data_IF_475176286690
#
_entry.id   IF_475176286690
#
_cell.length_a   1.000
_cell.length_b   1.000
_cell.length_c   1.000
_cell.angle_alpha   90.00
_cell.angle_beta   90.00
_cell.angle_gamma   90.00
#
_symmetry.space_group_name_H-M   'P 1'
#
loop_
_entity.id
_entity.type
_entity.pdbx_description
1 polymer ?
#
# COMPACT_ATOMS: atom_id res chain seq x y z
N UNK A 1 -10.46 9.36 0.35
CA UNK A 1 -9.58 8.57 -0.87
C UNK A 1 -9.94 9.74 -1.77
N UNK A 2 -11.10 10.25 -2.35
CA UNK A 2 -11.19 11.26 -3.28
C UNK A 2 -10.03 12.52 -3.11
N UNK A 3 -9.66 13.28 -2.23
CA UNK A 3 -8.31 14.12 -2.16
C UNK A 3 -7.14 13.46 -2.78
N UNK A 4 -6.99 12.00 -2.71
CA UNK A 4 -5.73 11.11 -2.66
C UNK A 4 -5.66 10.52 -4.44
N UNK A 5 -7.23 10.27 -4.92
CA UNK A 5 -7.60 10.17 -6.11
C UNK A 5 -7.41 11.14 -6.88
N UNK A 6 -7.82 12.31 -6.58
CA UNK A 6 -7.24 13.52 -7.04
C UNK A 6 -9.17 13.57 -8.21
N UNK A 7 -10.25 12.81 -7.81
CA UNK A 7 -11.29 12.74 -8.00
C UNK A 7 -11.13 11.59 -9.42
N UNK A 8 -10.09 10.88 -9.34
CA UNK A 8 -10.30 9.36 -10.08
C UNK A 8 -10.46 8.22 -9.47
N UNK A 9 -11.72 7.61 -10.19
CA UNK A 9 -12.12 6.54 -10.07
C UNK A 9 -10.75 5.05 -9.62
N UNK A 10 -11.05 4.41 -8.03
CA UNK A 10 -9.95 3.83 -7.90
C UNK A 10 -10.58 2.69 -7.33
N UNK A 11 -9.88 1.72 -7.15
CA UNK A 11 -10.33 0.12 -6.22
C UNK A 11 -9.54 -0.36 -5.52
N UNK A 12 -9.85 -0.02 -4.33
CA UNK A 12 -9.05 -0.39 -2.83
C UNK A 12 -8.49 -1.89 -2.91
N UNK A 13 -7.52 -2.24 -2.21
CA UNK A 13 -6.88 -3.33 -2.46
C UNK A 13 -6.09 -3.72 -1.32
N UNK A 14 -6.46 -5.06 -0.80
CA UNK A 14 -5.30 -5.43 0.59
C UNK A 14 -5.48 -6.48 0.54
N UNK A 15 -4.45 -7.51 0.69
CA UNK A 15 -3.92 -8.88 0.95
C UNK A 15 -4.99 -9.53 2.03
N UNK A 16 -4.92 -10.97 2.31
CA UNK A 16 -5.57 -12.06 2.59
C UNK A 16 -5.50 -11.75 4.27
N UNK A 17 -4.54 -11.49 5.12
CA UNK A 17 -4.22 -11.66 6.09
C UNK A 17 -5.11 -11.74 7.07
N UNK A 18 -5.81 -12.25 8.18
CA UNK A 18 -6.50 -12.75 8.63
C UNK A 18 -7.57 -11.42 9.66
N UNK A 19 -6.46 -10.31 9.94
CA UNK A 19 -7.40 -9.26 10.05
C UNK A 19 -8.09 -8.12 9.26
N UNK A 20 -8.17 -8.16 8.09
CA UNK A 20 -8.55 -8.19 6.91
C UNK A 20 -9.50 -8.55 5.84
N UNK A 21 -9.48 -9.97 6.75
CA UNK A 21 -10.93 -11.03 6.31
C UNK A 21 -12.15 -11.01 7.70
N UNK A 22 -11.42 -10.03 8.53
CA UNK A 22 -12.46 -10.13 9.77
C UNK A 22 -13.47 -9.48 9.45
N UNK A 23 -15.05 -10.24 9.80
CA UNK A 23 -16.23 -9.70 9.21
C UNK A 23 -16.64 -7.81 9.45
N UNK A 24 -15.60 -7.58 10.78
CA UNK A 24 -15.89 -6.23 10.91
C UNK A 24 -15.21 -5.39 10.41
N UNK A 25 -13.84 -5.52 9.52
CA UNK A 25 -13.21 -4.96 8.66
C UNK A 25 -13.90 -4.91 7.36
N UNK A 26 -14.65 -5.78 6.49
CA UNK A 26 -15.37 -6.36 5.78
C UNK A 26 -16.69 -5.23 5.53
N UNK A 27 -17.19 -5.62 6.77
CA UNK A 27 -18.19 -4.58 6.81
C UNK A 27 -17.59 -2.98 6.92
N UNK A 28 -16.71 -2.38 7.53
CA UNK A 28 -16.80 -1.07 7.77
C UNK A 28 -16.08 -0.56 6.13
N UNK A 29 -15.36 -1.78 5.72
CA UNK A 29 -15.00 -1.31 3.88
C UNK A 29 -15.98 -0.74 3.41
N UNK A 30 -17.00 -2.09 3.22
CA UNK A 30 -18.26 -1.82 1.99
C UNK A 30 -19.13 -0.85 2.62
N UNK A 31 -18.98 0.09 3.57
CA UNK A 31 -19.76 1.21 4.17
C UNK A 31 -18.78 2.40 3.73
N UNK A 32 -18.09 2.69 3.48
CA UNK A 32 -17.14 3.31 3.76
C UNK A 32 -16.02 3.71 2.39
N UNK A 33 -16.16 2.81 1.93
CA UNK A 33 -14.97 2.60 0.53
C UNK A 33 -16.22 2.17 -0.58
N UNK A 34 -16.21 3.13 -1.69
CA UNK A 34 -17.00 2.93 -2.98
C UNK A 34 -16.61 1.80 -3.88
N UNK A 35 -15.49 1.43 -3.86
CA UNK A 35 -15.22 0.57 -4.54
C UNK A 35 -14.02 -0.41 -4.16
N UNK A 36 -13.62 -1.52 -3.14
CA UNK A 36 -12.54 -2.38 -2.65
C UNK A 36 -12.84 -3.72 -3.49
N UNK A 37 -11.54 -4.61 -3.21
CA UNK A 37 -11.95 -6.31 -3.43
C UNK A 37 -12.28 -6.62 -2.09
N UNK A 38 -13.53 -7.40 -1.96
CA UNK A 38 -13.81 -7.97 -0.92
C UNK A 38 -13.02 -9.61 -0.65
N UNK A 39 -12.86 -10.16 0.35
CA UNK A 39 -11.98 -11.31 0.73
C UNK A 39 -12.27 -12.07 -0.44
N UNK A 40 -13.68 -12.06 -1.07
CA UNK A 40 -13.87 -13.40 -1.77
C UNK A 40 -13.32 -13.30 -3.15
N UNK A 41 -13.07 -11.72 -3.58
CA UNK A 41 -12.59 -11.62 -4.97
C UNK A 41 -11.07 -11.89 -5.19
N UNK A 42 -10.34 -12.16 -4.01
CA UNK A 42 -8.79 -12.52 -3.95
C UNK A 42 -8.10 -13.76 -4.56
N UNK A 43 -7.52 -14.32 -5.05
CA UNK A 43 -6.59 -15.51 -5.39
C UNK A 43 -5.86 -15.97 -3.84
N UNK A 44 -6.51 -16.92 -3.25
CA UNK A 44 -5.92 -17.83 -2.11
C UNK A 44 -4.33 -16.93 -2.24
N UNK A 45 -3.35 -17.16 -1.72
CA UNK A 45 -1.79 -17.01 -1.70
C UNK A 45 -1.11 -16.34 -2.54
N UNK A 46 -1.30 -14.89 -3.05
CA UNK A 46 -0.48 -13.93 -4.36
C UNK A 46 0.20 -13.19 -3.23
N UNK A 47 1.00 -13.62 -2.56
CA UNK A 47 1.63 -12.24 -2.84
C UNK A 47 2.37 -11.95 -3.22
N UNK A 48 2.99 -12.51 -4.78
CA UNK A 48 3.23 -11.74 -6.04
C UNK A 48 2.40 -11.17 -6.60
N UNK A 49 0.89 -10.47 -6.22
CA UNK A 49 0.05 -10.51 -7.06
C UNK A 49 -0.18 -8.85 -5.99
N UNK A 50 0.40 -8.76 -5.49
CA UNK A 50 0.25 -6.96 -4.58
C UNK A 50 2.05 -6.04 -5.15
N UNK A 51 1.56 -5.09 -5.25
CA UNK A 51 2.18 -4.21 -5.55
C UNK A 51 3.05 -3.48 -4.66
N UNK A 52 2.76 -3.58 -3.68
CA UNK A 52 3.22 -2.55 -2.07
C UNK A 52 4.32 -4.00 -1.53
N UNK A 53 4.00 -5.05 -1.60
CA UNK A 53 5.03 -6.11 -1.33
C UNK A 53 5.59 -6.71 -2.18
N UNK A 54 5.72 -6.83 -3.16
CA UNK A 54 7.05 -7.41 -4.03
C UNK A 54 7.76 -6.05 -4.85
N UNK A 55 7.24 -5.07 -5.30
CA UNK A 55 8.13 -3.55 -5.14
C UNK A 55 8.30 -2.29 -4.34
N UNK A 56 7.56 -2.58 -3.57
CA UNK A 56 7.62 -1.20 -2.41
C UNK A 56 8.30 -1.56 -1.28
N UNK A 57 8.16 -2.94 -0.57
CA UNK A 57 8.34 -3.57 0.26
C UNK A 57 10.19 -3.46 0.00
N UNK A 58 10.38 -4.41 -1.29
CA UNK A 58 11.81 -5.23 -1.17
C UNK A 58 12.75 -3.43 -1.76
N UNK A 59 12.08 -2.41 -2.53
CA UNK A 59 12.86 -1.55 -3.00
C UNK A 59 13.16 -0.87 -1.33
N UNK A 60 12.43 -0.41 -0.52
CA UNK A 60 12.79 -0.09 0.66
C UNK A 60 13.38 -1.10 1.41
N UNK A 61 13.09 -1.83 1.69
CA UNK A 61 13.83 -2.93 2.62
C UNK A 61 16.01 -2.61 2.35
N UNK A 62 15.85 -2.86 0.64
CA UNK A 62 17.51 -2.76 -0.04
C UNK A 62 17.38 -1.41 0.82
N UNK A 63 17.18 -0.42 0.02
CA UNK A 63 17.81 1.09 0.56
C UNK A 63 17.55 1.28 1.78
N UNK A 64 16.94 1.41 3.01
CA UNK A 64 16.70 1.69 3.88
C UNK A 64 18.10 0.92 5.24
N UNK A 65 17.84 -0.56 4.97
CA UNK A 65 18.56 -1.91 5.57
C UNK A 65 20.14 -1.44 5.12
N UNK A 66 20.34 -1.12 4.46
CA UNK A 66 21.81 -0.62 3.83
C UNK A 66 22.93 -0.05 4.63
N UNK A 67 21.55 0.81 6.10
CA UNK A 67 22.45 1.63 7.04
C UNK A 67 22.04 0.86 8.06
N UNK A 68 22.88 0.47 8.72
CA UNK A 68 22.01 0.46 10.55
C UNK A 68 21.55 1.43 11.03
N UNK A 69 20.13 1.03 12.01
CA UNK A 69 19.49 1.49 12.52
C UNK A 69 19.50 1.52 14.11
N UNK A 70 20.24 2.38 14.88
CA UNK A 70 19.86 2.21 16.54
C UNK A 70 18.88 2.57 17.39
N UNK A 71 18.05 3.74 16.41
CA UNK A 71 16.63 3.97 17.12
C UNK A 71 15.71 4.05 16.10
N UNK A 72 14.34 4.44 16.70
CA UNK A 72 12.83 4.31 15.84
C UNK A 72 13.04 5.27 15.07
N UNK A 73 13.45 6.72 15.10
CA UNK A 73 13.38 7.56 14.72
C UNK A 73 13.76 8.01 13.41
N UNK A 74 15.45 7.40 13.42
CA UNK A 74 16.37 7.20 12.47
C UNK A 74 15.86 6.84 11.23
N UNK A 75 15.04 5.03 11.85
CA UNK A 75 14.79 4.33 10.83
C UNK A 75 13.62 5.04 10.27
N UNK A 76 12.44 5.41 10.71
CA UNK A 76 11.40 6.35 10.09
C UNK A 76 11.93 7.46 9.49
N UNK A 77 12.73 8.14 9.53
CA UNK A 77 13.14 9.15 8.76
C UNK A 77 13.92 8.78 7.30
N UNK A 78 14.44 7.67 7.60
CA UNK A 78 15.14 6.73 7.08
C UNK A 78 13.88 6.35 5.50
N UNK A 79 13.32 5.71 6.16
CA UNK A 79 11.83 5.48 5.03
C UNK A 79 11.22 6.58 4.39
N UNK A 80 10.84 7.52 5.46
CA UNK A 80 10.48 8.38 4.57
C UNK A 80 11.37 8.94 3.56
N UNK A 81 12.40 9.43 3.88
CA UNK A 81 13.72 9.92 2.28
C UNK A 81 12.97 8.90 1.41
N UNK A 82 13.44 7.54 1.71
CA UNK A 82 13.34 6.90 0.43
C UNK A 82 12.09 6.42 -0.52
N UNK A 83 11.01 7.15 0.42
CA UNK A 83 9.64 6.85 0.21
C UNK A 83 9.40 7.96 -1.45
N UNK A 84 9.92 9.29 -0.63
CA UNK A 84 9.93 10.37 -1.21
C UNK A 84 10.70 10.31 -2.54
N UNK A 85 11.69 9.01 -3.20
CA UNK A 85 12.65 9.65 -4.23
C UNK A 85 12.35 8.34 -4.90
N UNK A 86 10.61 7.76 -4.53
CA UNK A 86 9.63 7.19 -5.50
C UNK A 86 9.28 7.65 -6.58
N UNK A 87 9.89 7.29 -7.91
CA UNK A 87 9.04 7.98 -9.03
C UNK A 87 7.45 7.55 -8.96
N UNK A 88 6.09 7.59 -9.03
CA UNK A 88 5.36 7.21 -9.33
C UNK A 88 4.97 6.25 -10.47
N UNK A 89 5.51 6.65 -11.30
CA UNK A 89 5.90 5.83 -12.77
C UNK A 89 6.01 4.78 -12.82
N UNK A 90 6.82 4.37 -11.48
CA UNK A 90 7.67 2.50 -11.29
C UNK A 90 6.32 2.31 -10.70
N UNK A 91 5.62 2.32 -9.63
CA UNK A 91 4.80 1.32 -8.97
C UNK A 91 3.29 1.47 -9.56
N UNK A 92 3.32 1.97 -10.99
CA UNK A 92 2.28 1.79 -11.55
C UNK A 92 2.17 0.26 -12.39
N UNK A 93 0.70 -0.52 -12.22
CA UNK A 93 0.88 -1.34 -13.18
C UNK A 93 0.04 -0.68 -14.46
N UNK A 94 0.47 -1.41 -15.83
CA UNK A 94 -0.07 -1.19 -16.98
C UNK A 94 -2.03 -1.17 -16.85
N UNK A 95 -2.35 -0.35 -16.55
CA UNK A 95 -3.81 -0.29 -16.00
C UNK A 95 -3.62 0.33 -14.73
N UNK A 96 -4.47 1.53 -14.91
CA UNK A 96 -4.73 2.44 -13.95
C UNK A 96 -4.99 1.82 -12.20
N UNK A 97 -3.92 1.78 -11.24
CA UNK A 97 -4.24 1.58 -9.97
C UNK A 97 -3.34 2.82 -9.26
N UNK A 98 -3.76 3.92 -8.75
CA UNK A 98 -3.44 5.64 -8.12
C UNK A 98 -3.04 4.72 -6.66
N UNK A 99 -2.06 4.07 -6.30
CA UNK A 99 -1.67 4.53 -5.28
C UNK A 99 -1.29 5.27 -4.64
N UNK A 100 -1.54 5.90 -4.10
CA UNK A 100 -1.53 7.77 -3.56
C UNK A 100 -1.49 7.30 -1.82
N UNK A 101 0.14 7.60 -1.66
CA UNK A 101 0.40 7.30 0.06
C UNK A 101 0.00 9.08 0.33
N UNK A 102 -0.81 9.55 1.25
CA UNK A 102 -0.71 10.26 1.92
C UNK A 102 0.18 10.37 2.84
N UNK A 103 1.15 11.47 3.02
CA UNK A 103 1.56 11.70 4.62
C UNK A 103 0.46 13.46 4.66
N UNK A 104 0.53 13.05 5.73
CA UNK A 104 -0.59 13.96 6.51
C UNK A 104 0.47 14.81 7.75
N UNK A 105 0.68 15.93 7.80
CA UNK A 105 1.34 16.53 9.07
C UNK A 105 0.73 15.89 10.59
#
# INVERSE_FOLDING_TARGET
MDYVTSGTPYTFQQDSAPAHKAKLVQSWLKKNVPKFWDFNTWPPNSLDLHPCDYFLLGKLEREVCAIHHNIVASLKASIKSEMNKLDPTQVSRPGKVQVSFGVHP
#
